data_IF_913882692693
#
_entry.id   IF_913882692693
#
_cell.length_a   1.000
_cell.length_b   1.000
_cell.length_c   1.000
_cell.angle_alpha   90.00
_cell.angle_beta   90.00
_cell.angle_gamma   90.00
#
_symmetry.space_group_name_H-M   'P 1'
#
loop_
_entity.id
_entity.type
_entity.pdbx_description
1 polymer ?
#
# COMPACT_ATOMS: atom_id res chain seq x y z
N UNK A 1 -3.03 25.45 -14.51
CA UNK A 1 -2.79 25.29 -13.28
C UNK A 1 -3.16 24.43 -12.34
N UNK A 2 -2.84 23.57 -12.01
CA UNK A 2 -3.85 22.66 -11.43
C UNK A 2 -3.96 23.85 -9.99
N UNK A 3 -5.30 24.05 -8.67
CA UNK A 3 -5.20 24.33 -7.50
C UNK A 3 -3.65 23.93 -6.76
N UNK A 4 -3.51 24.54 -5.79
CA UNK A 4 -1.93 24.22 -4.76
C UNK A 4 -2.69 23.72 -3.74
N UNK A 5 -2.42 22.34 -3.76
CA UNK A 5 -3.24 21.90 -2.32
C UNK A 5 -2.86 22.46 -1.05
N UNK A 6 -3.49 22.98 -0.18
CA UNK A 6 -3.80 23.70 1.43
C UNK A 6 -3.17 22.31 2.14
N UNK A 7 -2.18 22.77 3.15
CA UNK A 7 -2.11 21.55 4.24
C UNK A 7 -3.26 21.59 5.17
N UNK A 8 -3.59 20.18 5.44
CA UNK A 8 -4.36 19.35 6.53
C UNK A 8 -4.21 20.07 7.48
N UNK A 9 -3.14 20.39 7.86
CA UNK A 9 -2.78 20.92 9.50
C UNK A 9 -3.02 22.62 8.94
N UNK A 10 -1.89 23.04 9.03
CA UNK A 10 -1.40 24.73 8.69
C UNK A 10 -1.96 25.44 7.39
N UNK A 11 -2.86 24.72 6.78
CA UNK A 11 -3.63 25.68 5.33
C UNK A 11 -2.70 26.47 4.39
N UNK A 12 -0.94 26.50 4.95
CA UNK A 12 -0.62 26.39 3.96
C UNK A 12 -0.39 26.11 2.55
N UNK A 13 -0.03 26.52 1.44
CA UNK A 13 0.12 25.32 0.31
C UNK A 13 1.31 24.49 0.28
N UNK A 14 1.09 23.58 0.02
CA UNK A 14 2.40 22.62 0.09
C UNK A 14 2.66 22.27 -1.51
N UNK A 15 4.03 22.01 -1.15
CA UNK A 15 5.15 21.77 -2.58
C UNK A 15 4.50 20.08 -3.21
N UNK A 16 4.20 20.33 -4.36
CA UNK A 16 4.06 19.43 -5.56
C UNK A 16 5.36 18.46 -5.74
N UNK A 17 5.72 17.25 -5.43
CA UNK A 17 6.64 16.91 -6.18
C UNK A 17 6.44 15.30 -6.89
N UNK A 18 6.63 15.44 -8.18
CA UNK A 18 6.61 14.42 -8.92
C UNK A 18 7.46 13.40 -8.66
N UNK A 19 7.29 12.06 -8.53
CA UNK A 19 7.87 10.59 -8.49
C UNK A 19 7.39 9.17 -9.87
N UNK A 20 8.29 8.50 -10.06
CA UNK A 20 7.36 7.66 -11.04
C UNK A 20 6.70 6.63 -10.29
N UNK A 21 5.73 6.35 -11.38
CA UNK A 21 4.60 5.65 -10.88
C UNK A 21 5.21 4.21 -11.26
N UNK A 22 4.34 3.14 -10.67
CA UNK A 22 4.70 1.94 -10.96
C UNK A 22 4.25 1.52 -12.16
N UNK A 23 3.37 1.93 -12.73
CA UNK A 23 2.91 2.20 -14.28
C UNK A 23 3.55 3.10 -14.95
N UNK A 24 3.39 3.47 -16.15
CA UNK A 24 3.98 4.72 -16.94
C UNK A 24 3.24 5.75 -16.25
N UNK A 25 3.97 6.46 -16.13
CA UNK A 25 4.18 8.36 -15.67
C UNK A 25 4.29 8.18 -14.74
N UNK A 26 3.86 9.41 -13.97
CA UNK A 26 4.85 10.57 -12.84
C UNK A 26 3.46 10.19 -12.08
N UNK A 27 3.72 10.62 -9.88
CA UNK A 27 2.56 10.55 -8.89
C UNK A 27 2.94 12.16 -8.33
N UNK A 28 2.04 13.17 -8.64
CA UNK A 28 2.42 13.99 -7.70
C UNK A 28 2.21 13.84 -6.39
N UNK A 29 3.36 14.48 -5.22
CA UNK A 29 2.91 14.08 -4.33
C UNK A 29 3.02 15.55 -3.40
N UNK A 30 2.24 16.19 -2.76
CA UNK A 30 1.89 17.14 -2.20
C UNK A 30 2.73 17.14 -0.82
N UNK A 31 3.54 17.89 -0.42
CA UNK A 31 4.24 17.75 0.60
C UNK A 31 4.36 19.62 2.00
N UNK A 32 4.37 19.19 2.52
CA UNK A 32 4.42 20.49 3.56
C UNK A 32 5.39 20.38 5.00
N UNK A 33 6.71 21.22 4.29
CA UNK A 33 7.99 21.06 5.16
C UNK A 33 7.41 21.53 6.56
N UNK A 34 6.90 23.29 6.62
CA UNK A 34 6.50 23.33 7.78
C UNK A 34 5.90 21.72 8.87
N UNK A 35 5.08 21.43 8.99
CA UNK A 35 4.44 20.65 9.21
C UNK A 35 5.15 19.04 9.18
N UNK A 36 6.06 18.97 8.59
CA UNK A 36 6.24 17.81 8.19
C UNK A 36 5.04 16.62 7.68
N UNK A 37 4.35 16.96 7.06
CA UNK A 37 3.44 16.28 6.37
C UNK A 37 3.22 15.94 5.03
N UNK A 38 2.64 14.92 4.50
CA UNK A 38 2.45 14.70 3.25
C UNK A 38 0.93 14.38 2.97
N UNK A 39 0.21 14.90 2.06
CA UNK A 39 -0.72 14.72 1.28
C UNK A 39 -0.66 13.63 0.27
N UNK A 40 -1.57 12.61 0.76
CA UNK A 40 -1.61 11.03 -0.59
C UNK A 40 -3.41 11.20 -1.18
N UNK A 41 -3.80 11.90 -2.56
CA UNK A 41 -4.51 11.69 -2.57
C UNK A 41 -4.96 10.15 -3.19
N UNK A 42 -6.10 10.44 -3.21
CA UNK A 42 -6.80 8.39 -3.52
C UNK A 42 -5.45 7.86 -4.83
N UNK A 43 -4.74 6.72 -4.05
CA UNK A 43 -4.20 5.55 -4.33
C UNK A 43 -2.43 6.25 -4.87
N UNK A 44 -2.63 7.55 -4.49
CA UNK A 44 -1.38 7.64 -5.01
C UNK A 44 -0.36 7.25 -3.85
N UNK A 45 -0.45 6.93 -2.70
CA UNK A 45 0.46 6.19 -2.04
C UNK A 45 1.14 5.15 -2.40
N UNK A 46 -0.26 4.33 -3.29
CA UNK A 46 0.62 2.83 -3.73
C UNK A 46 1.21 2.93 -5.14
N UNK A 47 0.85 4.44 -5.96
CA UNK A 47 1.36 4.19 -7.00
C UNK A 47 3.05 4.44 -7.44
N UNK A 48 3.37 5.22 -6.19
CA UNK A 48 4.88 5.22 -6.43
C UNK A 48 5.77 4.07 -6.42
N UNK A 49 6.60 4.16 -7.12
CA UNK A 49 7.68 2.77 -7.37
C UNK A 49 8.68 2.67 -6.35
N UNK A 50 9.39 1.37 -6.33
CA UNK A 50 10.96 1.30 -4.95
C UNK A 50 11.61 2.84 -4.97
N UNK A 51 11.81 3.05 -6.16
CA UNK A 51 12.43 4.27 -6.79
C UNK A 51 12.34 5.37 -6.22
N UNK A 52 10.95 5.64 -6.06
CA UNK A 52 10.46 7.15 -5.80
C UNK A 52 10.03 6.97 -4.96
N UNK A 53 10.23 5.62 -3.57
CA UNK A 53 10.14 6.01 -2.19
C UNK A 53 11.24 6.35 -1.58
N UNK A 54 12.42 5.63 -2.42
CA UNK A 54 14.58 6.21 -1.88
C UNK A 54 14.17 7.36 -2.12
N UNK A 55 13.96 7.73 -3.30
CA UNK A 55 13.77 9.48 -3.59
C UNK A 55 13.04 10.73 -2.55
N UNK A 56 11.85 9.87 -1.95
CA UNK A 56 10.70 10.62 -1.48
C UNK A 56 11.88 10.31 0.09
N UNK A 57 11.79 9.26 0.24
CA UNK A 57 12.84 9.20 1.33
C UNK A 57 14.21 10.42 1.95
N UNK A 58 15.10 10.51 0.66
CA UNK A 58 16.06 11.00 0.85
C UNK A 58 15.49 12.81 0.61
N UNK A 59 14.75 13.06 0.17
CA UNK A 59 13.84 14.56 0.33
C UNK A 59 13.16 15.00 1.59
N UNK A 60 12.95 13.53 2.33
CA UNK A 60 12.38 14.14 3.44
C UNK A 60 13.58 14.36 4.77
N UNK A 61 14.09 13.35 4.16
CA UNK A 61 15.62 13.38 5.32
C UNK A 61 16.77 14.72 5.13
N UNK A 62 16.07 15.20 3.81
CA UNK A 62 17.36 16.66 3.58
C UNK A 62 16.46 17.72 4.54
N UNK A 63 15.18 17.86 4.57
CA UNK A 63 14.29 18.75 5.27
C UNK A 63 14.32 17.97 7.08
N UNK A 64 15.15 17.23 7.44
CA UNK A 64 14.79 16.39 9.16
C UNK A 64 15.01 17.49 10.11
N UNK A 65 16.10 18.61 9.80
CA UNK A 65 16.34 19.75 11.01
C UNK A 65 15.55 20.83 10.60
N UNK A 66 14.56 20.96 9.35
CA UNK A 66 13.87 22.27 9.71
C UNK A 66 13.09 22.09 10.54
N UNK A 67 13.00 23.69 11.20
CA UNK A 67 11.77 24.64 12.02
C UNK A 67 10.57 23.61 11.97
N UNK A 68 9.80 22.86 12.31
CA UNK A 68 8.86 21.88 12.40
C UNK A 68 7.87 22.62 13.33
N UNK A 69 6.49 22.91 12.49
CA UNK A 69 5.09 23.50 13.41
C UNK A 69 4.27 22.02 13.85
N UNK A 70 3.85 22.32 14.92
CA UNK A 70 2.76 21.63 15.87
C UNK A 70 1.64 20.92 14.74
N UNK A 71 1.79 19.53 14.41
CA UNK A 71 0.58 19.46 13.76
C UNK A 71 -0.88 19.45 14.65
N UNK A 72 -1.64 19.95 14.23
CA UNK A 72 -3.14 20.44 14.34
C UNK A 72 -4.05 19.13 15.08
N UNK A 73 -4.41 19.39 16.26
CA UNK A 73 -5.65 18.44 16.71
C UNK A 73 -6.63 17.74 15.67
N UNK A 74 -7.20 19.10 15.36
CA UNK A 74 -8.44 18.80 14.20
C UNK A 74 -7.38 19.09 12.47
N UNK A 75 -7.41 18.09 11.81
CA UNK A 75 -7.64 18.27 10.59
C UNK A 75 -8.17 18.17 9.40
N UNK A 76 -8.30 18.56 8.75
CA UNK A 76 -9.77 19.13 7.24
C UNK A 76 -8.93 19.06 5.70
N UNK A 77 -9.99 18.13 5.57
CA UNK A 77 -9.86 17.61 4.18
C UNK A 77 -9.25 18.75 2.77
N UNK A 78 -8.27 18.89 2.17
CA UNK A 78 -8.37 19.92 1.24
C UNK A 78 -8.80 19.81 -0.04
N UNK A 79 -9.64 18.99 0.38
CA UNK A 79 -10.29 18.65 -1.11
C UNK A 79 -12.19 18.92 -0.97
N UNK A 80 -12.54 18.52 0.34
CA UNK A 80 -14.14 18.51 1.17
C UNK A 80 -14.03 19.24 2.02
N UNK A 81 -13.55 19.69 2.97
CA UNK A 81 -12.75 20.43 4.14
C UNK A 81 -13.80 19.77 5.47
N UNK A 82 -14.22 18.74 5.06
CA UNK A 82 -14.85 17.56 6.15
C UNK A 82 -13.12 17.04 7.02
N UNK A 83 -13.75 17.40 8.04
CA UNK A 83 -12.87 16.85 9.19
C UNK A 83 -11.63 15.14 8.99
N UNK A 84 -10.99 14.97 9.15
CA UNK A 84 -10.15 13.64 8.82
C UNK A 84 -10.03 12.94 9.82
N UNK A 85 -10.41 11.54 9.43
CA UNK A 85 -10.73 10.03 10.95
C UNK A 85 -9.15 9.91 10.93
N UNK A 86 -8.77 9.99 12.07
CA UNK A 86 -7.30 8.97 12.47
C UNK A 86 -7.56 7.82 12.11
N UNK A 87 -6.52 7.15 11.70
CA UNK A 87 -6.66 5.37 11.35
C UNK A 87 -5.24 5.30 12.25
N UNK A 88 -4.89 3.87 12.39
CA UNK A 88 -4.04 3.32 12.81
C UNK A 88 -4.12 1.80 12.22
N UNK A 89 -3.04 1.54 11.59
CA UNK A 89 -2.15 0.45 10.91
C UNK A 89 -1.02 -0.14 10.96
N UNK A 90 -0.70 -1.50 10.32
CA UNK A 90 0.47 -1.87 10.45
C UNK A 90 0.94 -1.92 9.29
N UNK A 91 1.93 -1.97 9.40
CA UNK A 91 3.60 -2.27 8.16
C UNK A 91 4.74 -2.67 9.07
N UNK A 92 5.56 -3.32 7.76
CA UNK A 92 7.10 -3.53 8.19
C UNK A 92 7.43 -3.20 9.33
N UNK A 93 8.04 -1.42 9.29
CA UNK A 93 8.54 -0.37 10.68
C UNK A 93 7.11 -1.09 12.06
N UNK A 94 6.30 -1.63 11.75
CA UNK A 94 5.02 -1.27 13.09
C UNK A 94 4.64 -0.83 12.75
N UNK A 95 3.22 -0.38 13.71
CA UNK A 95 2.13 0.54 13.72
C UNK A 95 2.10 1.80 13.39
N UNK A 96 1.85 2.40 12.36
CA UNK A 96 1.48 3.65 11.85
C UNK A 96 0.49 4.56 12.10
N UNK A 97 -0.13 5.87 11.97
CA UNK A 97 -0.94 6.76 11.97
C UNK A 97 -0.95 6.91 10.87
N UNK A 98 -2.17 7.51 10.08
CA UNK A 98 -2.82 8.52 9.10
C UNK A 98 -3.90 9.43 9.41
N UNK A 99 -4.17 10.07 8.83
CA UNK A 99 -5.84 10.53 9.15
C UNK A 99 -6.52 10.54 7.63
N UNK A 100 -7.33 10.00 7.63
CA UNK A 100 -7.98 9.99 6.36
C UNK A 100 -9.40 10.45 6.12
N UNK A 101 -9.84 10.89 4.82
CA UNK A 101 -10.94 11.02 4.46
C UNK A 101 -11.96 9.81 4.39
N UNK A 102 -13.10 10.66 4.99
CA UNK A 102 -14.25 9.68 4.59
C UNK A 102 -14.97 9.18 3.38
N UNK A 103 -14.48 10.77 2.61
CA UNK A 103 -15.11 10.70 1.12
C UNK A 103 -13.52 10.58 -0.07
N UNK A 104 -13.16 9.36 0.81
CA UNK A 104 -12.16 8.97 -0.37
C UNK A 104 -11.23 9.95 -0.65
N UNK A 105 -11.34 11.65 -0.51
CA UNK A 105 -9.95 12.02 -1.38
C UNK A 105 -8.50 11.95 -1.17
N UNK A 106 -8.40 11.36 -0.25
CA UNK A 106 -6.67 11.07 0.31
C UNK A 106 -6.46 10.91 1.63
N UNK A 107 -5.29 11.15 2.27
CA UNK A 107 -4.57 10.97 3.56
C UNK A 107 -3.72 11.44 3.67
N UNK A 108 -3.57 11.93 5.08
CA UNK A 108 -2.60 13.01 5.61
C UNK A 108 -1.46 12.09 6.01
N UNK A 109 -0.42 12.10 5.87
CA UNK A 109 0.35 11.29 6.92
C UNK A 109 1.81 11.76 7.23
N UNK A 110 2.01 12.04 8.35
CA UNK A 110 3.29 12.61 8.94
C UNK A 110 4.63 12.23 8.15
N UNK A 111 5.60 12.61 7.99
CA UNK A 111 7.12 12.13 7.44
C UNK A 111 7.47 11.27 8.43
N UNK A 112 7.52 11.19 9.76
CA UNK A 112 7.86 10.06 10.52
C UNK A 112 6.98 9.24 10.65
N UNK A 113 5.34 9.21 10.08
CA UNK A 113 4.73 8.28 9.82
C UNK A 113 4.87 7.30 8.70
N UNK A 114 5.53 8.41 7.61
CA UNK A 114 5.76 7.42 6.55
C UNK A 114 7.13 6.47 6.64
N UNK A 115 7.66 7.29 7.21
CA UNK A 115 9.07 6.32 7.84
C UNK A 115 9.04 5.22 8.23
N UNK A 116 8.19 5.05 9.07
CA UNK A 116 7.43 3.36 10.24
C UNK A 116 7.07 2.98 9.03
N UNK A 117 5.68 3.15 7.94
CA UNK A 117 5.22 2.71 7.27
C UNK A 117 6.39 2.09 5.89
N UNK A 118 6.77 2.60 5.92
CA UNK A 118 7.68 2.09 4.83
C UNK A 118 9.16 1.48 5.47
N UNK A 119 9.56 1.37 6.91
CA UNK A 119 10.33 0.66 7.57
C UNK A 119 11.66 1.27 7.46
N UNK A 120 11.78 2.66 7.12
CA UNK A 120 12.91 3.03 7.32
C UNK A 120 13.09 3.92 9.28
N UNK A 121 12.37 3.18 9.92
CA UNK A 121 12.47 3.63 11.08
C UNK A 121 11.89 2.20 11.94
N UNK A 122 12.37 1.87 13.05
CA UNK A 122 11.68 0.91 13.99
C UNK A 122 11.47 1.33 15.13
N UNK A 123 10.34 0.69 15.58
CA UNK A 123 10.11 0.78 17.32
C UNK A 123 10.61 0.36 18.16
N UNK A 124 10.94 1.00 19.19
CA UNK A 124 11.73 0.98 20.24
C UNK A 124 11.32 -0.23 21.17
N UNK A 125 11.46 -1.58 21.08
CA UNK A 125 11.46 -2.52 22.24
C UNK A 125 11.35 -2.17 23.57
N UNK A 126 10.25 -2.70 24.73
CA UNK A 126 10.22 -2.52 25.70
C UNK A 126 11.31 -2.28 26.73
N UNK A 127 12.18 -2.89 26.19
CA UNK A 127 13.56 -2.93 26.75
C UNK A 127 14.44 -1.34 26.72
N UNK A 128 14.08 -1.72 25.00
CA UNK A 128 15.01 -0.02 24.84
C UNK A 128 14.56 0.67 25.62
N UNK A 129 12.92 1.09 25.45
CA UNK A 129 12.22 2.08 26.04
C UNK A 129 12.50 2.32 27.70
N UNK A 130 12.61 1.25 28.15
CA UNK A 130 13.40 1.25 29.93
C UNK A 130 14.61 1.67 30.06
N UNK A 131 15.23 1.23 28.90
CA UNK A 131 16.40 2.04 29.07
C UNK A 131 16.76 3.41 29.31
N UNK A 132 16.10 4.08 28.11
CA UNK A 132 15.73 5.54 27.37
C UNK A 132 15.33 6.08 28.88
N UNK A 133 14.12 5.91 29.49
CA UNK A 133 13.95 6.04 30.44
C UNK A 133 14.33 6.40 31.57
N UNK A 134 15.66 5.91 31.62
CA UNK A 134 16.69 6.25 32.49
C UNK A 134 17.42 7.13 32.53
N UNK A 135 17.93 7.91 31.46
CA UNK A 135 18.60 9.27 30.75
C UNK A 135 17.40 10.07 30.28
N UNK A 136 16.42 10.02 29.80
CA UNK A 136 16.17 11.17 29.27
C UNK A 136 14.39 11.04 29.74
N UNK A 137 13.80 11.89 30.15
CA UNK A 137 12.62 12.10 30.88
C UNK A 137 11.18 12.68 30.00
N UNK A 138 11.61 13.30 29.13
CA UNK A 138 10.42 14.25 27.92
C UNK A 138 11.13 14.73 26.87
N UNK A 139 10.57 13.68 25.82
CA UNK A 139 10.88 13.32 24.43
C UNK A 139 9.88 14.16 23.58
N UNK A 140 9.85 14.74 22.65
CA UNK A 140 9.06 15.28 21.66
C UNK A 140 8.37 14.26 20.49
N UNK A 141 7.44 13.86 20.58
CA UNK A 141 6.53 13.17 19.49
C UNK A 141 7.07 13.41 17.68
N UNK A 142 8.05 12.43 16.89
CA UNK A 142 8.09 12.89 15.75
C UNK A 142 6.82 12.89 14.88
N UNK A 143 5.68 13.17 15.47
CA UNK A 143 4.64 12.81 14.28
C UNK A 143 3.44 14.36 14.94
N UNK A 144 3.28 14.60 16.01
CA UNK A 144 2.39 15.62 16.17
C UNK A 144 3.62 16.73 17.13
N UNK A 145 4.53 16.40 17.51
CA UNK A 145 5.49 17.44 18.02
C UNK A 145 5.05 17.72 19.62
N UNK A 146 3.73 16.74 20.53
CA UNK A 146 3.58 16.99 21.62
C UNK A 146 4.42 16.24 22.65
N UNK A 147 5.10 16.72 23.62
CA UNK A 147 5.56 16.48 24.66
C UNK A 147 5.29 14.86 24.67
N UNK A 148 6.23 13.84 25.16
CA UNK A 148 5.69 12.55 25.70
C UNK A 148 6.71 12.33 26.56
N UNK A 149 5.90 12.14 28.00
CA UNK A 149 7.01 11.37 29.11
C UNK A 149 7.10 9.68 29.35
N UNK A 150 8.55 9.89 28.40
CA UNK A 150 8.67 8.65 28.49
C UNK A 150 8.52 7.26 29.52
N UNK A 151 8.31 8.25 30.99
CA UNK A 151 8.64 7.31 31.97
C UNK A 151 7.74 6.70 32.02
N UNK A 152 6.57 7.19 31.60
CA UNK A 152 5.04 6.39 31.60
C UNK A 152 4.49 5.97 30.67
N UNK A 153 4.68 7.06 29.48
CA UNK A 153 4.27 6.36 28.24
C UNK A 153 5.47 5.45 27.26
N UNK A 154 4.41 4.59 26.56
CA UNK A 154 5.04 3.98 25.71
C UNK A 154 4.58 4.04 23.89
N UNK A 155 3.83 5.69 24.55
CA UNK A 155 3.34 5.86 22.64
C UNK A 155 3.13 7.60 23.19
N UNK A 156 2.63 8.36 21.93
CA UNK A 156 2.41 9.91 22.60
C UNK A 156 1.13 9.58 22.74
N UNK A 157 0.44 10.42 23.92
CA UNK A 157 -0.93 10.53 24.27
C UNK A 157 -2.02 11.46 23.46
N UNK A 158 -0.95 12.06 22.83
CA UNK A 158 -2.58 13.17 21.53
C UNK A 158 -2.38 12.30 20.48
N UNK A 159 -1.50 11.99 19.93
CA UNK A 159 -1.83 11.22 18.13
C UNK A 159 -2.11 9.91 18.41
N UNK A 160 -1.18 9.14 19.49
CA UNK A 160 -1.11 7.89 19.72
C UNK A 160 0.06 7.40 18.88
N UNK A 161 1.13 7.85 18.44
CA UNK A 161 2.25 7.43 17.58
C UNK A 161 3.12 6.66 18.50
N UNK A 162 3.62 5.79 18.15
CA UNK A 162 4.86 5.12 18.65
C UNK A 162 6.07 5.68 18.94
N UNK A 163 6.80 5.71 20.07
CA UNK A 163 8.24 6.18 19.95
C UNK A 163 9.26 5.48 19.02
N UNK A 164 9.53 5.96 17.81
CA UNK A 164 10.11 5.21 16.68
C UNK A 164 11.75 6.09 17.17
N UNK A 165 12.52 5.34 16.30
CA UNK A 165 14.22 5.69 16.35
C UNK A 165 14.31 5.97 14.69
N UNK A 166 15.30 6.69 14.29
CA UNK A 166 16.13 6.19 13.18
C UNK A 166 16.96 5.32 13.25
N UNK A 167 17.37 4.55 12.84
CA UNK A 167 18.05 3.16 13.25
C UNK A 167 18.91 3.14 12.10
N UNK A 168 20.00 3.22 12.11
CA UNK A 168 20.90 2.99 10.57
C UNK A 168 20.78 1.66 10.28
N UNK A 169 20.94 0.68 10.93
CA UNK A 169 20.27 -0.97 10.09
C UNK A 169 19.18 -0.79 9.32
N UNK A 170 18.15 -0.31 10.35
CA UNK A 170 17.03 -0.85 9.46
C UNK A 170 16.30 0.24 8.27
N UNK A 171 17.16 1.76 8.37
CA UNK A 171 17.81 2.28 7.05
C UNK A 171 17.98 1.18 5.61
N UNK A 172 18.96 0.95 6.31
CA UNK A 172 19.92 0.07 5.39
C UNK A 172 19.05 -0.66 5.27
N UNK A 173 18.41 -1.77 5.87
CA UNK A 173 17.61 -2.71 5.30
C UNK A 173 16.35 -2.37 3.78
N UNK A 174 16.02 -1.16 4.77
CA UNK A 174 14.70 -0.92 3.63
C UNK A 174 15.47 -0.03 1.91
N UNK A 175 16.83 0.46 2.16
CA UNK A 175 16.93 0.96 1.32
C UNK A 175 17.21 -0.75 0.40
N UNK A 176 17.86 -1.14 1.08
CA UNK A 176 18.47 -2.35 -0.02
C UNK A 176 17.30 -3.13 -0.75
N UNK A 177 16.20 -3.62 0.27
CA UNK A 177 14.88 -3.93 -0.22
C UNK A 177 14.32 -3.10 -1.06
N UNK A 178 13.96 -1.70 -1.43
CA UNK A 178 13.80 -0.82 -2.35
C UNK A 178 14.69 -0.60 -3.68
N UNK A 179 15.79 -0.98 -3.43
CA UNK A 179 16.72 -1.33 -4.45
C UNK A 179 16.62 -2.69 -5.64
N UNK A 180 16.82 -3.60 -4.85
CA UNK A 180 16.31 -4.88 -5.10
C UNK A 180 15.06 -4.36 -6.01
N UNK A 181 13.68 -4.05 -5.41
CA UNK A 181 12.34 -4.52 -5.65
C UNK A 181 13.00 -3.03 -7.26
N UNK A 182 13.28 -2.34 -7.03
CA UNK A 182 13.46 -1.52 -8.24
C UNK A 182 14.01 -2.76 -9.31
N UNK A 183 15.26 -3.07 -9.42
CA UNK A 183 16.13 -3.37 -9.94
C UNK A 183 15.11 -4.69 -10.88
N UNK A 184 14.91 -5.35 -9.94
CA UNK A 184 14.02 -6.59 -10.37
C UNK A 184 12.31 -5.58 -11.13
N UNK A 185 11.98 -4.56 -10.82
CA UNK A 185 10.95 -3.71 -11.56
C UNK A 185 11.29 -3.45 -13.22
N UNK A 186 12.69 -2.99 -13.12
CA UNK A 186 12.96 -2.33 -14.53
C UNK A 186 13.98 -3.69 -15.09
N UNK A 187 14.05 -4.50 -14.75
CA UNK A 187 15.02 -5.36 -15.60
C UNK A 187 13.86 -5.82 -16.60
N UNK A 188 14.78 -5.94 -17.51
CA UNK A 188 14.14 -6.16 -19.02
C UNK A 188 13.15 -7.46 -18.66
N UNK A 189 12.08 -7.22 -19.50
CA UNK A 189 10.98 -8.59 -19.75
C UNK A 189 11.61 -9.54 -20.01
N UNK A 190 11.91 -11.09 -19.11
CA UNK A 190 12.90 -11.86 -19.81
C UNK A 190 11.51 -12.62 -20.90
N UNK A 191 11.94 -12.18 -22.25
CA UNK A 191 11.17 -12.36 -23.46
C UNK A 191 11.04 -14.03 -23.64
N UNK A 192 12.31 -14.86 -23.21
CA UNK A 192 11.75 -16.73 -23.29
C UNK A 192 10.99 -16.91 -22.37
N UNK A 193 11.28 -16.37 -21.22
CA UNK A 193 9.61 -16.49 -19.78
C UNK A 193 8.54 -16.29 -20.24
N UNK A 194 8.16 -14.89 -21.03
CA UNK A 194 7.56 -14.87 -21.43
C UNK A 194 6.58 -15.50 -22.40
N UNK A 195 7.33 -15.97 -23.61
CA UNK A 195 7.51 -16.48 -24.71
C UNK A 195 6.07 -18.10 -24.23
N UNK A 196 7.06 -18.54 -23.27
CA UNK A 196 7.04 -20.14 -22.79
C UNK A 196 5.58 -19.82 -21.85
N UNK A 197 5.19 -18.81 -21.00
CA UNK A 197 3.79 -18.26 -20.91
C UNK A 197 3.29 -18.35 -21.58
N UNK A 198 3.32 -17.92 -22.57
CA UNK A 198 2.01 -17.47 -23.45
C UNK A 198 1.89 -19.11 -24.55
N UNK A 199 2.97 -19.53 -24.69
CA UNK A 199 2.99 -21.38 -25.32
C UNK A 199 2.27 -22.24 -24.39
N UNK A 200 2.72 -22.14 -23.40
CA UNK A 200 1.76 -22.73 -22.09
C UNK A 200 0.37 -22.87 -21.87
N UNK A 201 -0.03 -21.47 -21.94
CA UNK A 201 -1.72 -20.90 -21.49
C UNK A 201 -2.58 -21.53 -22.73
N UNK A 202 -1.81 -21.58 -24.40
CA UNK A 202 -2.29 -21.92 -25.43
C UNK A 202 -2.07 -23.07 -25.49
N UNK A 203 -1.33 -24.16 -25.07
CA UNK A 203 -1.35 -25.74 -25.23
C UNK A 203 -2.29 -26.09 -23.78
N UNK A 204 -2.62 -25.24 -22.70
CA UNK A 204 -3.58 -25.70 -21.42
C UNK A 204 -4.98 -25.04 -22.43
N UNK A 205 -5.29 -24.05 -23.33
CA UNK A 205 -6.46 -23.77 -23.92
C UNK A 205 -6.88 -24.73 -25.30
N UNK A 206 -5.94 -25.39 -25.76
CA UNK A 206 -6.08 -26.22 -26.60
C UNK A 206 -6.09 -27.77 -26.02
N UNK A 207 -6.06 -28.17 -24.79
CA UNK A 207 -6.08 -29.19 -23.94
C UNK A 207 -7.52 -29.25 -23.50
N UNK A 208 -7.73 -28.11 -22.80
CA UNK A 208 -9.34 -27.82 -22.57
C UNK A 208 -10.10 -27.98 -23.77
N UNK A 209 -10.02 -27.15 -24.63
CA UNK A 209 -10.83 -27.59 -26.12
C UNK A 209 -11.45 -28.86 -26.26
N UNK A 210 -10.11 -30.10 -26.02
CA UNK A 210 -9.84 -31.57 -26.85
C UNK A 210 -10.84 -32.41 -25.98
N UNK A 211 -10.49 -31.79 -24.48
CA UNK A 211 -11.77 -32.31 -23.46
C UNK A 211 -12.96 -32.33 -23.44
N UNK A 212 -13.01 -30.71 -24.14
CA UNK A 212 -14.74 -30.63 -24.23
C UNK A 212 -15.37 -31.25 -25.10
N UNK A 213 -14.64 -31.47 -26.34
CA UNK A 213 -15.10 -32.27 -27.80
C UNK A 213 -15.00 -34.29 -26.91
N UNK A 214 -13.93 -34.55 -26.37
CA UNK A 214 -14.12 -35.61 -26.21
C UNK A 214 -15.22 -36.20 -25.28
N UNK A 215 -15.70 -35.24 -24.15
CA UNK A 215 -16.67 -35.54 -23.77
C UNK A 215 -18.36 -34.69 -23.99
N UNK A 216 -17.85 -33.96 -25.46
CA UNK A 216 -19.40 -33.46 -26.39
C UNK A 216 -19.30 -35.11 -26.99
N UNK A 217 -18.47 -35.93 -27.45
CA UNK A 217 -18.53 -37.41 -28.58
C UNK A 217 -19.24 -38.18 -27.15
N UNK A 218 -18.85 -38.52 -25.90
CA UNK A 218 -19.13 -38.84 -25.02
C UNK A 218 -20.41 -39.06 -24.74
N UNK A 219 -21.33 -37.82 -24.73
CA UNK A 219 -22.71 -37.56 -24.58
C UNK A 219 -23.61 -38.14 -25.60
N UNK A 220 -22.66 -38.28 -26.98
CA UNK A 220 -23.49 -38.15 -28.03
C UNK A 220 -24.06 -39.40 -28.23
N UNK A 221 -22.77 -40.55 -27.82
CA UNK A 221 -22.69 -41.88 -27.45
C UNK A 221 -23.49 -42.92 -26.74
N UNK A 222 -24.10 -41.98 -26.02
CA UNK A 222 -25.27 -42.47 -24.78
C UNK A 222 -26.30 -41.97 -24.50
N UNK A 223 -26.62 -40.40 -25.80
CA UNK A 223 -28.07 -40.42 -26.00
C UNK A 223 -28.54 -41.46 -27.07
N UNK A 224 -28.05 -41.67 -28.31
CA UNK A 224 -28.52 -42.53 -29.01
C UNK A 224 -28.78 -44.57 -28.40
N UNK A 225 -28.71 -44.34 -27.25
CA UNK A 225 -28.53 -45.31 -26.86
C UNK A 225 -29.80 -45.76 -26.31
N UNK A 226 -30.38 -44.55 -25.35
CA UNK A 226 -31.71 -44.24 -24.82
C UNK A 226 -32.75 -43.92 -25.69
N UNK A 227 -32.72 -43.21 -26.74
CA UNK A 227 -33.73 -43.28 -27.68
C UNK A 227 -33.64 -44.15 -28.33
N UNK A 228 -32.90 -45.22 -29.35
CA UNK A 228 -33.52 -46.75 -29.45
C UNK A 228 -33.76 -47.55 -28.72
N UNK A 229 -33.57 -47.13 -27.02
CA UNK A 229 -33.98 -48.25 -26.20
C UNK A 229 -35.88 -48.11 -26.38
N UNK A 230 -36.18 -46.63 -26.19
CA UNK A 230 -37.59 -46.19 -26.13
C UNK A 230 -38.54 -46.06 -27.35
N UNK A 231 -38.16 -46.83 -28.12
CA UNK A 231 -38.40 -47.02 -29.59
C UNK A 231 -38.55 -48.46 -29.60
N UNK A 232 -37.81 -49.41 -29.07
CA UNK A 232 -37.88 -50.83 -29.04
C UNK A 232 -39.17 -50.98 -27.79
N UNK A 233 -39.16 -50.54 -26.81
CA UNK A 233 -40.12 -50.24 -25.82
C UNK A 233 -41.67 -50.36 -26.29
N UNK A 234 -41.93 -49.36 -27.04
CA UNK A 234 -43.02 -48.59 -27.93
C UNK A 234 -43.67 -49.48 -28.94
N UNK A 235 -42.65 -50.04 -29.90
CA UNK A 235 -43.30 -50.97 -30.45
C UNK A 235 -43.73 -52.58 -29.71
N UNK A 236 -43.47 -53.32 -28.85
CA UNK A 236 -43.30 -54.03 -28.11
C UNK A 236 -44.88 -53.78 -27.54
N UNK A 237 -45.42 -52.73 -26.85
CA UNK A 237 -46.25 -52.25 -26.19
C UNK A 237 -47.92 -52.05 -27.92
N UNK A 238 -47.48 -52.09 -28.65
CA UNK A 238 -48.44 -51.91 -29.93
C UNK A 238 -48.80 -53.16 -30.72
N UNK A 239 -48.11 -54.05 -30.25
CA UNK A 239 -48.38 -55.56 -31.04
C UNK A 239 -49.49 -56.72 -30.01
N UNK A 240 -49.81 -55.82 -28.65
CA UNK A 240 -50.17 -56.42 -27.36
C UNK A 240 -51.56 -56.38 -27.33
N UNK A 241 -52.37 -55.77 -28.76
CA UNK A 241 -53.56 -55.23 -28.65
C UNK A 241 -54.57 -55.77 -29.89
#
# INVERSE_FOLDING_TARGET
MNPTTPCPSCHQPMVQKTFERQLLGEVGIDLCFACHGIWFDEFESVQITPGGIIELFKLIHQHRDDQRLPVNAVLDCPRCHERLLHGLDLAKGGRFNYHRCLQKHGRFTTFAQFMIEKGFVRQLTASEINELRKKVGVVRCTSCGAPIDIRQDNACGHCRSPIAILDPEAVEQALASYQQAEVKRTAPPDVEMLADAILMTEKDRLRRQREKKANTVDSLDIGDLLVSGVELAWKYFRSSN
#
